data_IF_241184092215
#
_entry.id   IF_241184092215
#
_cell.length_a   1.000
_cell.length_b   1.000
_cell.length_c   1.000
_cell.angle_alpha   90.00
_cell.angle_beta   90.00
_cell.angle_gamma   90.00
#
_symmetry.space_group_name_H-M   'P 1'
#
loop_
_entity.id
_entity.type
_entity.pdbx_description
1 polymer ?
#
# COMPACT_ATOMS: atom_id res chain seq x y z
N UNK A 1 17.51 -33.53 49.50
CA UNK A 1 15.82 -32.75 50.12
C UNK A 1 16.24 -31.32 50.32
N UNK A 2 16.20 -30.21 49.80
CA UNK A 2 15.49 -29.71 48.99
C UNK A 2 15.89 -27.91 48.57
N UNK A 3 15.90 -28.23 47.44
CA UNK A 3 16.20 -26.31 46.68
C UNK A 3 14.80 -25.17 47.13
N UNK A 4 16.04 -24.67 47.62
CA UNK A 4 15.29 -22.84 47.78
C UNK A 4 15.46 -22.08 47.28
N UNK A 5 14.63 -21.92 46.42
CA UNK A 5 14.37 -20.96 45.17
C UNK A 5 14.91 -19.62 45.72
N UNK A 6 15.75 -18.93 44.03
CA UNK A 6 16.12 -17.71 44.42
C UNK A 6 15.19 -16.67 43.69
N UNK A 7 14.64 -16.01 44.72
CA UNK A 7 13.04 -14.80 44.28
C UNK A 7 13.95 -13.99 43.76
N UNK A 8 14.02 -13.82 42.31
CA UNK A 8 14.20 -12.28 42.06
C UNK A 8 13.28 -11.54 42.01
N UNK A 9 13.82 -10.06 42.45
CA UNK A 9 12.51 -8.90 42.38
C UNK A 9 12.25 -8.57 41.54
N UNK A 10 10.61 -8.39 40.89
CA UNK A 10 10.36 -8.10 39.64
C UNK A 10 10.51 -6.52 40.26
N UNK A 11 11.47 -5.97 39.10
CA UNK A 11 11.73 -4.23 39.36
C UNK A 11 10.17 -4.02 38.29
N UNK A 12 9.36 -3.51 39.08
CA UNK A 12 7.80 -3.13 38.40
C UNK A 12 8.13 -1.45 37.46
N UNK A 13 7.52 -1.25 36.54
CA UNK A 13 7.66 -0.37 35.93
C UNK A 13 7.12 1.10 36.92
N UNK A 14 7.93 2.19 36.25
CA UNK A 14 7.82 3.57 37.21
C UNK A 14 6.62 4.01 37.32
N UNK A 15 5.75 3.75 36.27
CA UNK A 15 4.88 4.20 35.76
C UNK A 15 3.23 3.33 36.20
N UNK A 16 2.81 3.82 37.36
CA UNK A 16 1.25 2.70 37.27
C UNK A 16 0.55 3.02 36.20
N UNK A 17 0.01 1.42 36.30
CA UNK A 17 -1.44 1.68 35.05
C UNK A 17 -2.22 2.57 35.36
N UNK A 18 -2.54 2.74 36.35
CA UNK A 18 -4.22 3.94 37.31
C UNK A 18 -3.33 5.20 36.43
N UNK A 19 -2.27 5.78 36.77
CA UNK A 19 -1.71 7.11 35.83
C UNK A 19 -2.75 6.91 33.98
N UNK A 20 -2.54 5.93 33.54
CA UNK A 20 -3.08 6.00 31.96
C UNK A 20 -4.89 6.09 32.49
N UNK A 21 -5.40 5.70 33.10
CA UNK A 21 -7.10 5.64 32.98
C UNK A 21 -7.28 7.07 33.36
N UNK A 22 -6.77 8.06 34.06
CA UNK A 22 -7.43 9.45 34.23
C UNK A 22 -7.82 10.10 33.83
N UNK A 23 -8.66 10.78 33.45
CA UNK A 23 -9.27 11.31 32.01
C UNK A 23 -8.49 12.40 31.32
N UNK A 24 -7.56 13.21 32.36
CA UNK A 24 -6.43 14.25 31.41
C UNK A 24 -5.73 13.80 30.57
N UNK A 25 -5.18 12.27 31.26
CA UNK A 25 -4.35 11.42 30.48
C UNK A 25 -4.97 10.92 29.68
N UNK A 26 -6.17 10.39 29.44
CA UNK A 26 -6.50 9.94 28.43
C UNK A 26 -6.98 10.65 26.91
N UNK A 27 -7.39 12.00 27.27
CA UNK A 27 -7.91 13.28 26.56
C UNK A 27 -6.40 13.92 25.83
N UNK A 28 -5.10 13.56 26.69
CA UNK A 28 -3.68 14.17 26.08
C UNK A 28 -3.65 13.08 25.01
N UNK A 29 -3.45 11.58 25.54
CA UNK A 29 -3.42 10.39 24.51
C UNK A 29 -4.20 10.33 23.45
N UNK A 30 -5.38 10.48 23.27
CA UNK A 30 -6.41 10.66 22.30
C UNK A 30 -5.63 11.59 21.53
N UNK A 31 -5.60 13.00 21.55
CA UNK A 31 -5.09 13.86 21.09
C UNK A 31 -4.02 13.99 20.69
N UNK A 32 -3.29 13.02 20.90
CA UNK A 32 -1.45 12.96 20.67
C UNK A 32 -0.62 14.29 20.98
N UNK A 33 -1.41 14.48 22.49
CA UNK A 33 -0.86 15.75 22.69
C UNK A 33 0.72 15.37 23.83
N UNK A 34 1.75 15.29 23.36
CA UNK A 34 3.22 14.49 23.87
C UNK A 34 3.51 15.41 24.99
N UNK A 35 3.16 16.50 24.81
CA UNK A 35 3.48 18.08 25.47
C UNK A 35 2.56 17.66 27.24
N UNK A 36 1.03 17.44 27.08
CA UNK A 36 0.33 17.31 27.72
C UNK A 36 0.64 16.30 28.68
N UNK A 37 1.03 15.00 28.17
CA UNK A 37 1.57 13.70 28.54
C UNK A 37 2.44 14.25 29.03
N UNK A 38 3.39 14.48 29.10
CA UNK A 38 4.39 14.77 29.84
C UNK A 38 4.08 15.83 31.36
N UNK A 39 3.40 16.65 30.72
CA UNK A 39 3.23 17.71 31.97
C UNK A 39 2.48 17.09 32.80
N UNK A 40 1.79 15.91 32.89
CA UNK A 40 0.36 14.97 33.23
C UNK A 40 1.57 14.20 34.55
N UNK A 41 2.41 13.55 33.75
CA UNK A 41 3.58 12.54 34.76
C UNK A 41 4.85 13.54 35.23
N UNK A 42 4.65 14.45 34.77
CA UNK A 42 5.41 15.18 35.68
C UNK A 42 4.49 15.44 37.17
N UNK A 43 3.25 15.84 37.36
CA UNK A 43 2.72 15.48 38.31
C UNK A 43 2.07 14.78 39.42
N UNK A 44 3.07 13.67 38.62
CA UNK A 44 2.59 12.37 39.24
C UNK A 44 3.85 11.71 39.84
N UNK A 45 5.43 12.78 39.78
CA UNK A 45 6.22 12.70 40.38
C UNK A 45 7.46 12.56 39.27
N UNK A 46 7.39 12.33 38.15
CA UNK A 46 8.12 11.56 36.94
C UNK A 46 9.07 12.75 37.12
N UNK A 47 10.46 12.64 36.44
CA UNK A 47 11.14 14.04 36.41
C UNK A 47 11.68 13.57 35.05
N UNK A 48 11.55 14.95 34.33
CA UNK A 48 12.19 14.82 32.34
C UNK A 48 13.48 14.06 32.53
N UNK A 49 14.26 13.80 33.76
CA UNK A 49 15.70 12.90 32.69
C UNK A 49 14.87 11.33 33.07
N UNK A 50 13.75 11.27 33.66
CA UNK A 50 13.31 9.77 33.62
C UNK A 50 12.63 9.54 32.67
N UNK A 51 11.33 10.82 32.37
CA UNK A 51 11.16 10.70 30.84
C UNK A 51 11.92 10.19 29.83
N UNK A 52 12.90 11.31 29.59
CA UNK A 52 14.00 10.86 28.69
C UNK A 52 14.88 9.47 28.77
N UNK A 53 14.68 8.63 29.60
CA UNK A 53 15.52 7.91 29.99
C UNK A 53 14.51 6.70 29.25
N UNK A 54 13.42 6.52 29.39
CA UNK A 54 12.11 5.94 29.18
C UNK A 54 11.83 5.91 27.84
N UNK A 55 11.97 7.19 27.17
CA UNK A 55 11.66 7.15 26.08
C UNK A 55 12.29 7.18 24.67
N UNK A 56 13.91 6.73 25.67
CA UNK A 56 15.56 6.92 24.40
C UNK A 56 15.51 8.36 23.82
N UNK A 57 14.73 9.57 24.60
CA UNK A 57 14.89 10.63 23.71
C UNK A 57 16.17 11.64 24.69
N UNK A 58 16.85 12.59 24.49
CA UNK A 58 17.53 13.42 25.17
C UNK A 58 16.71 14.33 26.04
N UNK A 59 17.47 14.88 27.03
CA UNK A 59 16.70 15.80 28.14
C UNK A 59 16.19 16.88 27.38
N UNK A 60 17.02 17.43 26.29
CA UNK A 60 16.65 18.94 26.01
C UNK A 60 15.41 18.61 24.80
N UNK A 61 15.56 17.38 23.96
CA UNK A 61 14.21 17.30 22.99
C UNK A 61 12.76 17.29 24.16
N UNK A 62 13.23 16.65 25.33
CA UNK A 62 11.93 16.43 26.43
C UNK A 62 11.43 17.94 27.00
N UNK A 63 12.48 18.46 27.17
CA UNK A 63 12.36 19.85 27.55
C UNK A 63 11.86 21.14 26.15
N UNK A 64 12.13 20.39 24.96
CA UNK A 64 11.33 21.45 24.07
C UNK A 64 10.25 20.95 23.50
N UNK A 65 9.60 19.59 23.97
CA UNK A 65 8.29 19.11 23.60
C UNK A 65 7.45 20.01 24.94
N UNK A 66 7.73 19.60 25.72
CA UNK A 66 7.10 20.58 27.19
C UNK A 66 6.91 21.88 26.95
N UNK A 67 7.90 22.42 26.20
CA UNK A 67 7.79 24.08 25.56
C UNK A 67 6.89 24.15 24.23
N UNK A 68 6.07 23.41 23.98
CA UNK A 68 5.00 23.25 22.92
C UNK A 68 5.79 23.00 22.01
N UNK A 69 6.91 22.00 21.26
CA UNK A 69 7.09 21.45 20.24
C UNK A 69 6.60 20.15 19.96
N UNK A 70 5.55 20.32 18.92
CA UNK A 70 4.78 18.87 18.61
C UNK A 70 5.73 17.99 17.93
N UNK A 71 4.92 16.66 18.73
CA UNK A 71 5.71 15.26 17.75
C UNK A 71 5.09 14.78 17.36
N UNK A 72 5.49 14.78 15.88
CA UNK A 72 3.93 14.43 14.53
C UNK A 72 4.74 12.59 13.69
N UNK A 73 6.03 12.56 13.88
CA UNK A 73 6.12 10.95 13.28
C UNK A 73 5.77 9.76 14.23
N UNK A 74 5.59 9.02 13.45
CA UNK A 74 4.48 7.95 13.53
C UNK A 74 5.82 7.18 14.49
N UNK A 75 7.33 6.27 14.66
CA UNK A 75 7.48 6.21 15.02
C UNK A 75 8.45 6.72 16.12
N UNK A 76 8.51 8.41 16.10
CA UNK A 76 8.86 8.64 17.49
C UNK A 76 7.56 8.57 18.60
N UNK A 77 6.50 8.37 18.29
CA UNK A 77 5.23 8.47 18.52
C UNK A 77 5.01 6.87 19.31
N UNK A 78 5.65 5.53 18.91
CA UNK A 78 5.39 5.03 19.15
C UNK A 78 6.21 4.45 19.73
N UNK A 79 7.92 5.05 19.65
CA UNK A 79 9.09 4.46 20.70
C UNK A 79 8.63 5.72 22.52
N UNK A 80 8.17 6.43 21.92
CA UNK A 80 7.55 7.23 23.52
C UNK A 80 6.60 6.22 24.01
N UNK A 81 4.85 5.68 23.22
CA UNK A 81 4.33 4.88 23.65
C UNK A 81 4.92 3.60 24.86
N UNK A 82 5.95 2.79 23.50
CA UNK A 82 6.82 1.68 24.34
C UNK A 82 7.38 2.20 25.39
N UNK A 83 8.11 3.44 25.03
CA UNK A 83 9.49 3.66 26.60
C UNK A 83 8.15 3.91 27.82
N UNK A 84 7.46 4.43 27.54
CA UNK A 84 6.48 4.99 28.57
C UNK A 84 5.36 3.69 29.29
N UNK A 85 5.28 2.59 28.55
CA UNK A 85 4.73 2.17 29.10
C UNK A 85 2.67 2.46 28.57
N UNK A 86 2.25 3.00 27.74
CA UNK A 86 0.99 3.17 27.49
C UNK A 86 1.01 2.12 26.40
N UNK A 87 -0.46 1.78 26.79
CA UNK A 87 -1.28 1.23 25.66
C UNK A 87 -1.33 1.71 24.68
N UNK A 88 -0.99 1.22 23.38
CA UNK A 88 -1.28 1.90 22.16
C UNK A 88 -1.92 2.27 21.45
N UNK A 89 -3.08 1.82 22.05
CA UNK A 89 -4.44 2.01 21.65
C UNK A 89 -4.67 3.77 22.01
N UNK A 90 -4.50 3.90 23.70
CA UNK A 90 -4.75 4.98 23.72
C UNK A 90 -4.48 6.49 23.24
N UNK A 91 -3.51 5.71 22.23
CA UNK A 91 -2.78 7.23 21.24
C UNK A 91 -3.02 6.85 19.68
N UNK A 92 -3.90 6.23 19.65
CA UNK A 92 -4.55 5.63 18.62
C UNK A 92 -3.37 4.87 17.78
N UNK A 93 -2.17 4.08 18.61
CA UNK A 93 -0.91 4.10 17.96
C UNK A 93 -1.41 2.22 17.97
N UNK A 94 -2.21 1.61 18.26
CA UNK A 94 -2.63 -0.06 18.58
C UNK A 94 -3.13 0.18 16.73
N UNK A 95 -2.45 -0.36 15.93
CA UNK A 95 -2.34 -1.86 15.49
C UNK A 95 -1.64 -3.14 16.33
N UNK A 96 -2.20 -3.24 16.91
CA UNK A 96 -1.52 -4.72 18.16
C UNK A 96 -2.61 -5.54 18.99
N UNK A 97 -2.42 -6.81 18.77
CA UNK A 97 -3.05 -8.01 18.85
C UNK A 97 -3.96 -8.07 20.13
N UNK A 98 -3.50 -7.11 21.22
CA UNK A 98 -5.02 -7.20 22.44
C UNK A 98 -6.20 -6.70 22.43
N UNK A 99 -6.08 -5.96 21.04
CA UNK A 99 -8.02 -5.68 20.70
C UNK A 99 -8.52 -6.89 20.01
N UNK A 100 -7.96 -7.75 19.83
CA UNK A 100 -8.46 -9.46 19.45
C UNK A 100 -9.80 -9.03 20.58
N UNK A 101 -9.52 -9.32 21.75
CA UNK A 101 -10.05 -9.87 23.29
C UNK A 101 -10.72 -8.61 23.74
N UNK A 102 -11.02 -7.69 23.39
CA UNK A 102 -11.90 -6.81 23.76
C UNK A 102 -13.31 -6.31 22.84
N UNK A 103 -13.69 -6.96 21.81
CA UNK A 103 -15.15 -7.18 20.94
C UNK A 103 -16.15 -8.39 21.13
N UNK A 104 -15.51 -9.66 21.84
CA UNK A 104 -15.88 -10.39 22.58
C UNK A 104 -16.81 -9.82 23.68
N UNK A 105 -17.83 -9.56 23.70
CA UNK A 105 -19.13 -9.38 24.68
C UNK A 105 -20.05 -9.29 24.34
N UNK A 106 -20.42 -9.89 23.16
CA UNK A 106 -21.44 -10.43 23.53
C UNK A 106 -22.20 -11.35 22.19
N UNK A 107 -22.19 -12.85 22.36
CA UNK A 107 -22.17 -14.00 21.17
C UNK A 107 -20.73 -14.29 20.81
N UNK A 108 -20.61 -15.65 21.50
CA UNK A 108 -19.53 -16.96 21.34
C UNK A 108 -19.75 -17.26 19.95
N UNK A 109 -18.50 -16.84 19.83
CA UNK A 109 -17.72 -17.64 18.88
C UNK A 109 -16.03 -17.28 18.23
N UNK A 110 -14.97 -18.23 18.87
CA UNK A 110 -13.53 -17.63 18.64
C UNK A 110 -13.57 -17.95 16.57
N UNK A 111 -13.64 -16.67 16.26
CA UNK A 111 -13.13 -16.49 14.92
C UNK A 111 -11.59 -16.81 14.74
N UNK A 112 -10.96 -17.93 14.47
CA UNK A 112 -9.69 -18.08 13.87
C UNK A 112 -9.21 -17.54 13.27
N UNK A 113 -8.00 -16.82 13.44
CA UNK A 113 -7.42 -16.05 12.01
C UNK A 113 -7.64 -16.99 10.78
N UNK A 114 -8.50 -16.25 9.85
CA UNK A 114 -8.87 -17.00 8.64
C UNK A 114 -7.60 -16.88 8.20
N UNK A 115 -6.65 -18.34 7.18
CA UNK A 115 -6.02 -18.25 6.32
C UNK A 115 -6.06 -17.33 5.27
N UNK A 116 -5.39 -16.59 5.00
CA UNK A 116 -4.91 -15.77 3.87
C UNK A 116 -5.43 -16.22 2.14
N UNK A 117 -5.29 -17.69 2.30
CA UNK A 117 -5.75 -18.10 0.67
C UNK A 117 -7.14 -17.63 1.44
N UNK A 118 -8.16 -18.10 2.01
CA UNK A 118 -9.38 -18.11 2.11
C UNK A 118 -9.85 -16.42 1.98
N UNK A 119 -9.48 -15.45 2.71
CA UNK A 119 -9.35 -14.02 2.69
C UNK A 119 -9.18 -13.69 0.74
N UNK A 120 -8.59 -14.09 0.21
CA UNK A 120 -8.36 -13.94 -1.15
C UNK A 120 -9.52 -14.56 -1.87
N UNK A 121 -10.08 -15.86 -1.81
CA UNK A 121 -11.01 -16.53 -2.49
C UNK A 121 -12.37 -16.00 -2.01
N UNK A 122 -12.62 -15.18 -0.85
CA UNK A 122 -14.03 -14.37 -0.73
C UNK A 122 -13.42 -13.26 -1.81
N UNK A 123 -12.50 -12.09 -1.82
CA UNK A 123 -12.46 -11.20 -2.41
C UNK A 123 -13.10 -11.64 -3.79
N UNK A 124 -12.30 -12.87 -4.25
CA UNK A 124 -12.19 -12.92 -6.05
C UNK A 124 -13.94 -13.11 -5.97
N UNK A 125 -14.55 -13.82 -4.97
CA UNK A 125 -15.76 -14.12 -5.18
C UNK A 125 -16.90 -13.15 -5.10
N UNK A 126 -15.99 -12.07 -4.07
CA UNK A 126 -16.97 -10.85 -4.42
C UNK A 126 -17.16 -9.75 -5.37
N UNK A 127 -15.49 -9.94 -5.93
CA UNK A 127 -14.89 -9.12 -7.02
C UNK A 127 -16.06 -9.57 -8.29
N UNK A 128 -15.98 -10.88 -8.78
CA UNK A 128 -17.03 -11.57 -9.62
C UNK A 128 -18.14 -11.40 -9.91
N UNK A 129 -19.17 -11.47 -8.42
CA UNK A 129 -20.47 -10.60 -8.24
C UNK A 129 -20.77 -10.03 -8.74
N UNK A 130 -19.61 -8.74 -7.97
CA UNK A 130 -19.92 -7.16 -8.41
C UNK A 130 -20.12 -6.80 -10.06
N UNK A 131 -18.53 -7.32 -10.65
CA UNK A 131 -18.38 -7.47 -11.91
C UNK A 131 -19.66 -8.10 -13.30
N UNK A 132 -20.24 -8.98 -12.40
CA UNK A 132 -20.89 -9.55 -13.03
C UNK A 132 -22.42 -9.65 -13.02
N UNK A 133 -22.61 -8.53 -12.27
CA UNK A 133 -23.95 -8.26 -12.45
C UNK A 133 -25.01 -9.49 -11.28
N UNK A 134 -24.28 -10.08 -10.55
CA UNK A 134 -25.31 -11.31 -10.17
C UNK A 134 -26.34 -10.54 -8.70
N UNK A 135 -27.44 -10.53 -8.65
CA UNK A 135 -28.05 -9.67 -7.88
C UNK A 135 -27.76 -10.05 -6.86
N UNK A 136 -27.60 -8.78 -5.40
CA UNK A 136 -27.53 -9.04 -3.78
C UNK A 136 -29.04 -9.09 -3.29
N UNK A 137 -29.55 -10.38 -2.96
CA UNK A 137 -30.79 -9.89 -2.42
C UNK A 137 -29.87 -10.73 -0.86
N UNK A 138 -29.84 -9.62 -0.38
CA UNK A 138 -28.84 -9.78 1.08
C UNK A 138 -28.37 -8.39 1.57
N UNK A 139 -28.73 -8.23 2.73
CA UNK A 139 -27.93 -7.17 3.53
C UNK A 139 -26.34 -6.87 3.23
N UNK A 140 -25.94 -5.57 3.19
CA UNK A 140 -24.04 -4.80 3.34
C UNK A 140 -23.88 -5.26 4.49
N UNK A 141 -22.54 -5.16 3.86
CA UNK A 141 -21.65 -6.08 4.54
C UNK A 141 -21.63 -4.46 6.19
N UNK A 142 -21.75 -5.06 7.11
CA UNK A 142 -21.41 -4.08 8.65
C UNK A 142 -20.07 -3.30 7.97
N UNK A 143 -20.06 -1.98 8.91
CA UNK A 143 -19.39 -0.74 8.70
C UNK A 143 -17.34 -1.55 9.09
N UNK A 144 -16.67 -1.72 8.43
CA UNK A 144 -15.48 -2.29 9.13
C UNK A 144 -14.80 -0.94 8.46
N UNK A 145 -14.68 0.37 10.06
CA UNK A 145 -13.86 0.98 10.31
C UNK A 145 -14.52 1.88 11.79
N UNK A 146 -13.56 1.88 12.73
CA UNK A 146 -14.17 2.79 14.20
C UNK A 146 -13.80 4.32 13.72
N UNK A 147 -14.90 5.06 14.48
CA UNK A 147 -14.70 6.74 13.63
C UNK A 147 -13.88 7.33 14.80
N UNK A 148 -13.24 8.12 14.38
CA UNK A 148 -12.43 8.97 15.29
C UNK A 148 -13.78 10.69 15.18
N UNK A 149 -14.04 11.46 16.46
CA UNK A 149 -14.92 12.42 16.41
C UNK A 149 -15.03 13.14 15.09
N UNK A 150 -16.43 13.59 14.80
CA UNK A 150 -17.32 13.57 13.79
C UNK A 150 -17.69 15.33 13.66
N UNK A 151 -16.80 16.04 12.43
CA UNK A 151 -18.02 17.15 11.88
C UNK A 151 -19.34 16.46 11.17
N UNK A 152 -20.35 16.81 11.87
CA UNK A 152 -21.66 16.37 10.90
C UNK A 152 -21.53 16.34 9.08
N UNK A 153 -21.75 15.27 8.78
CA UNK A 153 -22.18 15.36 7.06
C UNK A 153 -23.55 16.40 7.47
N UNK A 154 -23.61 17.46 6.04
CA UNK A 154 -24.48 17.84 5.92
C UNK A 154 -26.02 17.38 5.61
N UNK A 155 -27.36 17.71 6.21
CA UNK A 155 -28.20 16.77 5.88
C UNK A 155 -28.80 16.67 4.50
N UNK A 156 -28.26 17.30 3.69
CA UNK A 156 -28.44 17.56 2.36
C UNK A 156 -27.29 17.96 1.55
N UNK A 157 -26.76 17.01 0.08
CA UNK A 157 -25.15 16.88 -0.19
C UNK A 157 -26.15 17.73 -1.89
N UNK A 158 -24.74 18.62 -2.02
CA UNK A 158 -24.99 18.86 -3.32
C UNK A 158 -24.13 18.33 -4.16
N UNK A 159 -24.15 18.85 -5.71
CA UNK A 159 -22.38 18.70 -6.14
C UNK A 159 -21.25 19.23 -5.66
N UNK A 160 -21.69 20.52 -4.93
CA UNK A 160 -20.25 20.94 -4.46
C UNK A 160 -19.86 19.86 -3.36
N UNK A 161 -20.57 19.36 -2.64
CA UNK A 161 -19.50 18.23 -1.68
C UNK A 161 -19.20 17.51 -2.31
N UNK A 162 -19.96 16.60 -3.47
CA UNK A 162 -19.09 15.95 -4.52
C UNK A 162 -17.84 16.23 -4.70
N UNK A 163 -17.88 17.46 -5.80
CA UNK A 163 -16.46 17.87 -6.19
C UNK A 163 -15.25 17.87 -4.84
N UNK A 164 -15.78 18.43 -3.74
CA UNK A 164 -14.81 18.48 -2.80
C UNK A 164 -14.39 17.07 -2.33
N UNK A 165 -14.86 15.86 -2.01
CA UNK A 165 -14.29 14.59 -2.24
C UNK A 165 -13.17 14.20 -3.71
N UNK A 166 -13.73 14.64 -4.93
CA UNK A 166 -13.00 14.45 -5.80
C UNK A 166 -11.73 15.41 -5.35
N UNK A 167 -11.57 16.56 -5.18
CA UNK A 167 -10.54 17.43 -5.03
C UNK A 167 -9.92 17.11 -4.30
N UNK A 168 -10.25 16.44 -2.92
CA UNK A 168 -9.05 16.04 -1.88
C UNK A 168 -8.88 14.89 -2.61
N UNK A 169 -9.57 13.59 -3.25
CA UNK A 169 -8.62 12.37 -3.14
C UNK A 169 -7.80 12.69 -4.71
N UNK A 170 -7.86 14.12 -5.42
CA UNK A 170 -6.87 13.87 -6.63
C UNK A 170 -5.80 14.75 -5.62
N UNK A 171 -5.73 15.66 -4.47
CA UNK A 171 -4.64 16.16 -4.43
C UNK A 171 -3.91 14.88 -2.88
N UNK A 172 -4.47 14.32 -2.56
CA UNK A 172 -3.86 12.77 -1.90
C UNK A 172 -3.04 12.31 -2.76
N UNK A 173 -3.55 11.30 -3.85
CA UNK A 173 -2.97 10.64 -4.68
C UNK A 173 -1.63 11.47 -5.24
N UNK A 174 -1.54 12.81 -5.38
CA UNK A 174 -0.47 13.33 -6.15
C UNK A 174 0.26 13.43 -4.90
N UNK A 175 0.08 13.60 -3.72
CA UNK A 175 0.81 13.13 -2.53
C UNK A 175 1.57 11.43 -2.36
N UNK A 176 0.17 10.89 -2.76
CA UNK A 176 0.79 9.48 -2.75
C UNK A 176 1.99 8.82 -4.50
N UNK A 177 1.79 9.45 -4.98
CA UNK A 177 2.75 9.57 -6.09
C UNK A 177 4.15 9.93 -6.18
N UNK A 178 4.30 11.29 -4.96
CA UNK A 178 5.39 11.90 -5.08
C UNK A 178 6.14 11.54 -3.81
N UNK A 179 5.72 10.73 -2.85
CA UNK A 179 6.24 10.55 -1.75
C UNK A 179 5.85 8.58 -1.25
N UNK A 180 5.19 8.81 -2.17
CA UNK A 180 4.90 6.91 -1.79
C UNK A 180 4.30 6.58 0.28
N UNK A 181 4.65 4.77 0.38
CA UNK A 181 5.24 4.21 0.86
C UNK A 181 3.84 4.72 2.59
N UNK A 182 2.62 4.99 1.61
CA UNK A 182 0.87 5.01 2.58
C UNK A 182 1.32 6.59 3.15
N UNK A 183 2.18 7.58 2.54
CA UNK A 183 2.34 8.51 2.97
C UNK A 183 1.34 9.37 3.74
N UNK A 184 0.15 9.07 3.04
CA UNK A 184 -1.13 10.12 3.17
C UNK A 184 -2.47 9.37 4.09
N UNK A 185 -2.16 7.98 3.82
CA UNK A 185 -2.94 6.72 4.46
C UNK A 185 -3.87 7.21 5.54
N UNK A 186 -3.37 7.91 6.51
CA UNK A 186 -4.27 8.42 7.59
C UNK A 186 -5.64 9.69 6.81
N UNK A 187 -4.79 10.47 5.98
CA UNK A 187 -5.58 11.70 5.72
C UNK A 187 -6.36 11.07 4.61
N UNK A 188 -6.41 10.34 4.00
CA UNK A 188 -6.81 9.26 2.88
C UNK A 188 -8.20 8.81 3.94
N UNK A 189 -7.86 7.86 4.69
CA UNK A 189 -8.69 7.47 5.82
C UNK A 189 -9.61 8.58 6.88
N UNK A 190 -9.20 9.76 7.30
CA UNK A 190 -9.62 10.73 7.51
C UNK A 190 -10.95 11.68 6.98
N UNK A 191 -10.42 11.42 5.77
CA UNK A 191 -11.20 11.96 4.29
C UNK A 191 -12.67 10.97 4.15
N UNK A 192 -12.09 9.76 4.15
CA UNK A 192 -13.01 8.45 3.93
C UNK A 192 -14.56 8.68 5.32
N UNK A 193 -13.91 8.67 6.59
CA UNK A 193 -14.76 8.83 7.77
C UNK A 193 -15.78 10.02 7.25
N UNK A 194 -15.14 11.35 6.83
CA UNK A 194 -15.98 12.66 6.36
C UNK A 194 -17.15 12.11 5.37
N UNK A 195 -16.43 11.89 4.23
CA UNK A 195 -17.28 11.30 2.65
C UNK A 195 -18.26 9.73 3.45
N UNK A 196 -18.11 8.84 4.05
CA UNK A 196 -19.17 7.83 4.22
C UNK A 196 -20.31 8.46 4.64
N UNK A 197 -20.20 9.48 5.75
CA UNK A 197 -21.55 9.78 6.41
C UNK A 197 -22.48 10.44 5.15
N UNK A 198 -21.75 10.85 3.84
CA UNK A 198 -22.79 11.87 3.67
C UNK A 198 -23.68 10.88 2.20
N UNK A 199 -23.41 9.22 2.69
CA UNK A 199 -24.39 8.42 1.95
C UNK A 199 -25.59 8.33 2.74
N UNK A 200 -25.82 8.73 4.11
CA UNK A 200 -27.03 8.86 4.51
C UNK A 200 -27.34 10.75 4.51
N UNK A 201 -26.98 11.16 3.34
CA UNK A 201 -27.78 12.58 3.31
C UNK A 201 -28.55 12.28 2.33
N UNK A 202 -29.84 13.22 2.42
CA UNK A 202 -30.77 13.89 1.09
C UNK A 202 -29.94 14.28 0.00
N UNK A 203 -30.31 13.64 -1.48
CA UNK A 203 -29.65 13.91 -2.63
C UNK A 203 -30.97 13.80 -3.66
N UNK A 204 -30.07 14.64 -4.43
CA UNK A 204 -30.79 14.12 -5.96
C UNK A 204 -30.16 12.98 -6.32
N UNK A 205 -31.04 11.91 -7.21
CA UNK A 205 -30.13 10.95 -8.08
C UNK A 205 -28.99 11.22 -9.04
N UNK A 206 -29.23 12.24 -9.55
CA UNK A 206 -27.58 12.63 -10.21
C UNK A 206 -26.61 12.63 -9.33
N UNK A 207 -26.55 13.39 -7.97
CA UNK A 207 -25.48 13.45 -6.94
C UNK A 207 -24.90 12.76 -6.11
N UNK A 208 -26.15 11.96 -6.11
CA UNK A 208 -25.34 10.15 -5.66
C UNK A 208 -25.06 9.20 -6.27
N UNK A 209 -25.51 9.28 -7.54
CA UNK A 209 -24.55 8.48 -8.49
C UNK A 209 -22.98 8.88 -8.44
N UNK A 210 -22.86 10.18 -8.46
CA UNK A 210 -21.76 11.19 -8.90
C UNK A 210 -20.84 10.76 -7.26
N UNK A 211 -21.46 10.75 -5.83
CA UNK A 211 -20.58 10.76 -4.78
C UNK A 211 -20.49 9.30 -4.48
N UNK A 212 -21.26 8.26 -5.20
CA UNK A 212 -21.11 6.71 -5.14
C UNK A 212 -19.30 7.05 -6.39
N UNK A 213 -19.33 7.26 -7.42
CA UNK A 213 -17.88 7.63 -8.03
C UNK A 213 -16.69 7.89 -6.77
N UNK A 214 -16.87 9.26 -6.63
CA UNK A 214 -16.18 10.23 -5.53
C UNK A 214 -15.67 9.13 -4.60
N UNK A 215 -16.94 8.56 -3.54
CA UNK A 215 -16.02 7.33 -2.73
C UNK A 215 -15.84 6.35 -2.90
N UNK A 216 -15.76 5.62 -4.05
CA UNK A 216 -15.53 4.65 -4.83
C UNK A 216 -13.53 5.55 -5.57
N UNK A 217 -13.66 6.24 -5.40
CA UNK A 217 -12.15 6.17 -6.15
C UNK A 217 -10.94 6.50 -4.65
N UNK A 218 -11.65 7.43 -3.76
CA UNK A 218 -11.31 7.75 -2.30
C UNK A 218 -10.96 6.00 -1.71
N UNK A 219 -11.88 5.30 -1.63
CA UNK A 219 -12.08 3.91 -1.33
C UNK A 219 -10.81 3.27 -2.17
N UNK A 220 -10.72 3.17 -3.43
CA UNK A 220 -9.31 2.49 -3.99
C UNK A 220 -7.82 3.15 -3.84
N UNK A 221 -7.86 4.69 -3.34
CA UNK A 221 -6.59 5.52 -3.49
C UNK A 221 -6.27 4.45 -1.37
N UNK A 222 -7.36 4.58 -0.43
CA UNK A 222 -7.04 3.75 0.82
C UNK A 222 -6.94 2.36 0.55
N UNK A 223 -6.87 1.72 -0.21
CA UNK A 223 -6.78 0.49 -0.84
C UNK A 223 -5.34 0.10 -1.36
N UNK A 224 -4.52 1.12 -1.57
CA UNK A 224 -3.63 1.16 -2.09
C UNK A 224 -2.55 1.91 -1.24
N UNK A 225 -2.94 2.97 -0.75
CA UNK A 225 -1.91 3.47 0.41
C UNK A 225 -2.22 2.57 1.88
N UNK A 226 -3.24 1.96 2.06
CA UNK A 226 -3.20 0.23 3.17
C UNK A 226 -1.83 -0.63 2.40
N UNK A 227 -1.91 -0.87 1.65
CA UNK A 227 -1.15 -2.28 0.48
C UNK A 227 0.06 -1.25 1.39
N UNK A 228 0.71 -0.38 0.42
CA UNK A 228 1.91 0.38 0.33
C UNK A 228 2.18 0.25 1.89
N UNK A 229 1.49 0.45 2.90
CA UNK A 229 2.34 0.48 4.68
C UNK A 229 1.69 -1.04 5.35
N UNK A 230 2.13 -2.29 4.39
CA UNK A 230 1.82 -3.48 4.49
C UNK A 230 0.04 -3.93 5.01
N UNK A 231 -0.83 -3.11 5.47
CA UNK A 231 -1.91 -3.46 5.91
C UNK A 231 -3.24 -4.09 5.22
N UNK A 232 -2.96 -5.00 4.90
CA UNK A 232 -3.31 -6.53 3.38
C UNK A 232 -5.09 -6.17 3.95
N UNK A 233 -5.77 -6.58 4.78
CA UNK A 233 -6.91 -7.21 5.64
C UNK A 233 -7.27 -5.38 4.96
N UNK A 234 -7.02 -4.06 5.43
CA UNK A 234 -7.41 -2.30 5.26
C UNK A 234 -7.70 -2.73 3.64
N UNK A 235 -6.84 -3.05 3.75
CA UNK A 235 -6.82 -3.21 1.66
C UNK A 235 -7.89 -3.24 1.19
N UNK A 236 -7.83 -4.69 1.06
CA UNK A 236 -8.69 -5.75 0.67
C UNK A 236 -10.29 -4.93 0.99
N UNK A 237 -10.24 -4.53 2.14
CA UNK A 237 -11.78 -4.34 2.33
C UNK A 237 -11.89 -2.53 1.75
N UNK A 238 -11.39 -1.94 1.94
CA UNK A 238 -11.17 -0.90 1.05
C UNK A 238 -11.19 -0.91 -0.61
N UNK A 239 -10.63 -2.19 -1.02
CA UNK A 239 -10.70 -2.35 -2.87
C UNK A 239 -12.20 -3.16 -2.84
N UNK A 240 -13.07 -3.83 -2.01
CA UNK A 240 -14.16 -3.67 -1.94
C UNK A 240 -15.15 -3.11 -1.75
N UNK A 241 -15.21 -2.00 -1.28
CA UNK A 241 -16.21 -1.04 -0.97
C UNK A 241 -15.98 -0.43 -2.54
N UNK A 242 -14.66 0.08 -2.83
CA UNK A 242 -14.58 0.62 -3.74
C UNK A 242 -15.66 0.23 -5.22
N UNK A 243 -15.34 -1.30 -5.25
CA UNK A 243 -15.41 -1.74 -6.13
C UNK A 243 -17.20 -1.37 -6.16
N UNK A 244 -17.92 -2.02 -5.17
CA UNK A 244 -19.51 -2.23 -4.73
C UNK A 244 -19.85 -0.71 -5.65
N UNK A 245 -19.11 0.60 -4.96
CA UNK A 245 -19.54 2.31 -5.35
C UNK A 245 -19.07 1.92 -6.24
N UNK A 246 -18.50 1.94 -7.15
CA UNK A 246 -17.99 1.81 -8.38
C UNK A 246 -18.96 1.34 -9.22
N UNK A 247 -19.76 0.15 -9.19
CA UNK A 247 -20.70 -0.33 -10.13
C UNK A 247 -21.99 0.41 -9.56
N UNK A 248 -22.23 0.60 -8.10
CA UNK A 248 -23.42 1.25 -7.92
C UNK A 248 -23.79 2.94 -8.61
N UNK A 249 -22.41 3.55 -9.19
CA UNK A 249 -22.44 4.39 -9.78
C UNK A 249 -21.96 4.14 -10.99
N UNK A 250 -22.17 3.30 -11.51
CA UNK A 250 -22.21 2.83 -13.00
C UNK A 250 -21.03 3.13 -13.97
N UNK A 251 -19.66 3.18 -13.37
CA UNK A 251 -18.66 3.28 -14.07
C UNK A 251 -17.27 2.68 -13.70
N UNK A 252 -17.55 1.82 -15.15
CA UNK A 252 -16.87 0.55 -15.58
C UNK A 252 -15.59 0.99 -15.42
N UNK A 253 -15.22 2.23 -16.04
CA UNK A 253 -13.31 2.85 -15.90
C UNK A 253 -12.90 2.91 -14.68
N UNK A 254 -13.46 2.59 -13.57
CA UNK A 254 -13.04 2.83 -12.48
C UNK A 254 -12.94 1.32 -11.73
N UNK A 255 -14.39 0.54 -12.25
CA UNK A 255 -14.42 -1.11 -12.16
C UNK A 255 -13.04 -1.44 -12.51
N UNK A 256 -12.61 -1.48 -13.60
CA UNK A 256 -11.35 -2.01 -14.34
C UNK A 256 -10.03 -1.17 -13.70
N UNK A 257 -10.38 -0.08 -13.11
CA UNK A 257 -8.93 0.64 -12.30
C UNK A 257 -8.92 0.11 -11.09
N UNK A 258 -10.49 -0.47 -9.95
CA UNK A 258 -10.08 -1.27 -8.81
C UNK A 258 -9.23 -3.04 -9.05
N UNK A 259 -9.70 -3.37 -9.94
CA UNK A 259 -9.20 -4.71 -10.33
C UNK A 259 -8.32 -5.01 -10.86
N UNK A 260 -8.01 -3.75 -11.53
CA UNK A 260 -5.75 -3.61 -12.12
C UNK A 260 -5.25 -3.41 -10.75
N UNK A 261 -5.64 -2.44 -9.95
CA UNK A 261 -4.73 -2.05 -8.52
C UNK A 261 -4.50 -3.52 -8.23
N UNK A 262 -6.08 -4.03 -7.59
CA UNK A 262 -5.88 -5.47 -6.73
C UNK A 262 -5.27 -6.50 -7.63
N UNK A 263 -5.43 -6.50 -8.24
CA UNK A 263 -4.57 -7.55 -9.30
C UNK A 263 -3.46 -7.20 -9.12
N UNK A 264 -2.69 -6.27 -9.33
CA UNK A 264 -1.18 -5.56 -9.08
C UNK A 264 -0.82 -5.73 -7.72
N UNK A 265 -1.37 -5.19 -6.65
CA UNK A 265 -1.18 -6.37 -5.12
C UNK A 265 -0.90 -7.94 -5.10
N UNK A 266 -2.02 -8.49 -5.53
CA UNK A 266 -1.71 -10.02 -5.83
C UNK A 266 -0.79 -10.29 -6.47
N UNK A 267 0.11 -9.90 -7.69
CA UNK A 267 1.58 -9.96 -8.05
C UNK A 267 2.52 -9.40 -7.30
N UNK A 268 2.15 -8.51 -6.55
CA UNK A 268 3.40 -8.16 -5.00
C UNK A 268 3.53 -9.15 -3.71
N UNK A 269 2.41 -10.07 -4.09
CA UNK A 269 2.26 -11.10 -2.70
C UNK A 269 2.44 -12.44 -3.67
N UNK A 270 3.11 -12.55 -4.89
CA UNK A 270 3.35 -13.52 -5.19
C UNK A 270 2.14 -14.81 -5.86
N UNK A 271 1.01 -14.46 -5.74
CA UNK A 271 -0.09 -15.10 -6.07
C UNK A 271 -0.91 -14.87 -7.58
N UNK A 272 0.07 -14.85 -8.61
CA UNK A 272 -0.13 -14.41 -10.13
C UNK A 272 -1.28 -14.88 -10.43
N UNK A 273 -1.86 -16.47 -10.34
CA UNK A 273 -3.23 -17.25 -10.29
C UNK A 273 -4.56 -16.08 -9.87
N UNK A 274 -4.18 -15.30 -8.71
CA UNK A 274 -5.20 -14.62 -8.07
C UNK A 274 -5.31 -13.34 -8.97
N UNK A 275 -4.17 -12.67 -9.04
CA UNK A 275 -4.07 -11.72 -9.65
C UNK A 275 -4.75 -11.43 -11.59
N UNK A 276 -4.50 -12.27 -12.36
CA UNK A 276 -5.02 -13.14 -13.47
C UNK A 276 -6.39 -12.86 -13.46
N UNK A 277 -6.83 -13.70 -12.76
CA UNK A 277 -8.76 -13.71 -12.18
C UNK A 277 -9.20 -12.34 -12.08
N UNK A 278 -8.44 -11.32 -11.07
CA UNK A 278 -8.38 -9.61 -11.23
C UNK A 278 -8.64 -8.84 -12.59
N UNK A 279 -7.49 -9.20 -13.57
CA UNK A 279 -6.80 -8.74 -14.88
C UNK A 279 -8.45 -8.90 -15.97
N UNK A 280 -8.86 -10.51 -15.58
CA UNK A 280 -9.57 -10.79 -16.29
C UNK A 280 -11.02 -10.19 -16.72
N UNK A 281 -11.28 -10.34 -15.05
CA UNK A 281 -12.28 -9.29 -14.63
C UNK A 281 -12.66 -7.62 -15.08
N UNK A 282 -11.39 -7.58 -14.73
CA UNK A 282 -10.96 -5.61 -15.31
C UNK A 282 -11.34 -5.58 -16.70
N UNK A 283 -10.88 -6.74 -17.20
CA UNK A 283 -10.56 -6.72 -18.93
C UNK A 283 -12.12 -6.51 -19.30
N UNK A 284 -13.03 -6.82 -18.75
CA UNK A 284 -14.61 -7.09 -18.92
C UNK A 284 -15.35 -5.33 -19.68
N UNK A 285 -14.53 -5.17 -17.65
CA UNK A 285 -15.18 -4.02 -17.49
C UNK A 285 -14.44 -2.97 -18.30
N UNK A 286 -12.73 -2.84 -18.81
CA UNK A 286 -12.58 -2.22 -20.04
C UNK A 286 -13.11 -2.29 -21.08
N UNK A 287 -13.92 -3.16 -21.74
CA UNK A 287 -14.23 -3.66 -22.70
C UNK A 287 -15.48 -2.55 -22.77
N UNK A 288 -16.48 -2.62 -21.40
CA UNK A 288 -17.91 -2.53 -21.41
C UNK A 288 -17.64 -0.55 -21.51
N UNK A 289 -16.40 0.03 -20.92
CA UNK A 289 -16.23 1.12 -20.48
C UNK A 289 -15.77 1.74 -22.16
N UNK A 290 -15.31 0.93 -22.98
CA UNK A 290 -14.70 1.41 -24.59
C UNK A 290 -13.37 2.18 -24.18
N UNK A 291 -12.26 1.79 -22.95
CA UNK A 291 -11.52 2.35 -22.90
C UNK A 291 -10.44 1.25 -23.59
N UNK A 292 -9.56 1.61 -24.82
CA UNK A 292 -8.45 0.55 -24.94
C UNK A 292 -7.15 1.11 -24.64
N UNK A 293 -6.86 1.98 -23.82
CA UNK A 293 -6.27 2.03 -23.12
C UNK A 293 -6.17 1.58 -22.04
N UNK A 294 -7.19 1.28 -20.95
CA UNK A 294 -7.37 0.48 -19.89
C UNK A 294 -7.54 -1.11 -20.61
N UNK A 295 -7.47 -1.69 -21.23
CA UNK A 295 -7.70 -2.90 -21.84
C UNK A 295 -5.98 -3.08 -22.23
N UNK A 296 -5.36 -2.25 -23.01
CA UNK A 296 -3.90 -2.60 -22.92
C UNK A 296 -3.12 -2.46 -21.90
N UNK A 297 -3.64 -1.81 -20.38
CA UNK A 297 -2.72 -2.02 -19.17
C UNK A 297 -3.09 -3.22 -18.76
N UNK A 298 -4.72 -3.43 -18.82
CA UNK A 298 -5.03 -5.23 -18.55
C UNK A 298 -4.25 -6.57 -18.81
N UNK A 299 -4.45 -6.08 -19.81
CA UNK A 299 -3.36 -7.60 -20.99
C UNK A 299 -1.98 -7.54 -20.97
N UNK A 300 -0.92 -5.99 -20.56
CA UNK A 300 0.24 -6.37 -20.44
C UNK A 300 0.53 -7.18 -18.67
N UNK A 301 -0.68 -6.61 -17.85
CA UNK A 301 -0.78 -7.48 -16.21
C UNK A 301 -1.40 -9.05 -16.46
N UNK A 302 -2.05 -8.97 -17.60
CA UNK A 302 -1.92 -10.67 -17.22
C UNK A 302 -0.69 -11.00 -17.99
N UNK A 303 -0.29 -10.76 -19.34
CA UNK A 303 1.14 -11.27 -19.33
C UNK A 303 2.05 -11.32 -18.49
N UNK A 304 1.85 -10.35 -17.33
CA UNK A 304 3.10 -10.51 -16.55
C UNK A 304 2.79 -11.57 -15.68
N UNK A 305 1.25 -11.77 -15.10
CA UNK A 305 0.79 -13.11 -14.49
C UNK A 305 1.24 -14.19 -15.23
N UNK A 306 1.01 -14.38 -16.50
CA UNK A 306 1.33 -16.07 -16.73
C UNK A 306 2.90 -15.82 -16.71
N UNK A 307 3.55 -14.80 -17.52
CA UNK A 307 5.16 -15.09 -17.22
C UNK A 307 5.41 -15.79 -16.11
N UNK A 308 5.00 -15.17 -14.32
CA UNK A 308 5.56 -15.90 -13.38
C UNK A 308 4.74 -17.50 -13.10
N UNK A 309 3.70 -17.02 -13.92
CA UNK A 309 3.57 -19.43 -13.68
C UNK A 309 4.24 -19.82 -15.20
N UNK A 310 5.03 -19.65 -15.48
CA UNK A 310 6.12 -19.98 -16.91
C UNK A 310 5.24 -20.07 -17.74
N UNK A 311 4.25 -19.41 -18.24
CA UNK A 311 3.27 -19.90 -19.23
C UNK A 311 4.02 -18.57 -20.35
N UNK A 312 4.98 -19.11 -21.06
CA UNK A 312 5.37 -17.89 -22.35
C UNK A 312 4.82 -17.68 -23.62
N UNK A 313 3.64 -18.71 -24.02
CA UNK A 313 3.06 -18.68 -24.85
C UNK A 313 1.71 -17.77 -24.67
N UNK A 314 1.63 -18.19 -23.30
CA UNK A 314 -0.01 -16.86 -22.97
C UNK A 314 0.52 -15.30 -22.75
N UNK A 315 1.85 -15.38 -22.33
CA UNK A 315 2.45 -14.39 -22.22
C UNK A 315 2.89 -13.40 -23.18
N UNK A 316 3.47 -13.92 -24.22
CA UNK A 316 3.79 -13.19 -25.67
C UNK A 316 2.79 -13.09 -26.23
N UNK A 317 1.62 -13.59 -26.08
CA UNK A 317 0.02 -13.35 -27.00
C UNK A 317 -0.08 -11.49 -26.05
N UNK A 318 -0.36 -11.86 -24.93
CA UNK A 318 -0.77 -10.75 -24.40
C UNK A 318 -0.28 -9.34 -24.14
N UNK A 319 1.36 -9.49 -24.60
CA UNK A 319 1.79 -8.56 -24.70
C UNK A 319 1.71 -7.84 -25.81
N UNK A 320 1.47 -8.88 -26.76
CA UNK A 320 1.29 -8.68 -28.49
C UNK A 320 -0.19 -7.52 -28.05
N UNK A 321 -1.03 -8.38 -27.97
CA UNK A 321 -2.46 -7.91 -27.88
C UNK A 321 -2.73 -5.96 -26.79
N UNK A 322 -1.21 -6.57 -25.90
CA UNK A 322 -0.99 -4.86 -25.09
C UNK A 322 -0.56 -3.88 -26.22
N UNK A 323 0.15 -4.40 -26.96
CA UNK A 323 1.17 -3.10 -28.05
C UNK A 323 -0.21 -2.64 -28.79
N UNK A 324 -1.02 -3.75 -29.54
CA UNK A 324 -1.67 -3.60 -30.40
C UNK A 324 -3.17 -2.56 -29.82
N UNK A 325 -3.51 -2.90 -28.51
CA UNK A 325 -4.47 -1.79 -27.85
C UNK A 325 -4.22 -0.72 -27.91
N UNK A 326 -2.79 -0.37 -27.24
CA UNK A 326 -2.01 0.86 -27.37
C UNK A 326 -1.85 1.73 -28.61
N UNK A 327 -1.37 1.15 -29.17
CA UNK A 327 -1.60 1.59 -30.52
C UNK A 327 -3.01 2.37 -31.07
N UNK A 328 -4.03 1.72 -30.82
CA UNK A 328 -5.23 2.04 -31.37
C UNK A 328 -5.89 3.03 -29.94
N UNK A 329 -5.46 3.05 -28.84
CA UNK A 329 -5.77 4.40 -27.68
C UNK A 329 -5.65 5.47 -28.41
N UNK A 330 -7.10 6.51 -28.03
CA UNK A 330 -6.50 8.01 -28.03
C UNK A 330 -6.58 7.85 -26.81
N UNK A 331 -5.01 8.42 -26.17
CA UNK A 331 -4.79 8.68 -24.93
C UNK A 331 -5.21 10.04 -24.51
N UNK A 332 -5.06 11.13 -25.75
CA UNK A 332 -5.86 12.43 -25.26
C UNK A 332 -7.63 12.14 -24.85
N UNK A 333 -7.80 11.06 -25.13
CA UNK A 333 -9.70 11.25 -24.44
C UNK A 333 -9.77 10.15 -23.54
N UNK A 334 -8.45 9.10 -23.23
CA UNK A 334 -8.57 8.82 -22.10
C UNK A 334 -8.95 9.40 -20.47
N UNK A 335 -9.24 8.18 -19.27
CA UNK A 335 -9.44 8.92 -18.16
C UNK A 335 -8.20 9.26 -17.64
N UNK A 336 -8.67 9.95 -16.34
CA UNK A 336 -6.75 10.51 -16.29
C UNK A 336 -5.72 9.20 -15.01
N UNK A 337 -6.90 8.53 -14.87
CA UNK A 337 -6.51 7.40 -13.87
C UNK A 337 -5.23 6.32 -14.99
N UNK A 338 -5.94 6.18 -16.22
CA UNK A 338 -4.99 4.98 -17.15
C UNK A 338 -4.08 5.75 -18.13
N UNK A 339 -3.82 6.90 -18.08
CA UNK A 339 -2.80 8.54 -18.58
C UNK A 339 -1.46 7.75 -18.56
N UNK A 340 -1.15 7.22 -17.37
CA UNK A 340 0.05 7.30 -17.06
C UNK A 340 0.73 5.87 -17.85
N UNK A 341 -0.34 5.10 -18.28
CA UNK A 341 0.42 4.19 -19.41
C UNK A 341 0.18 5.08 -20.44
N UNK A 342 1.75 5.21 -21.03
CA UNK A 342 2.13 5.99 -22.20
C UNK A 342 3.23 5.09 -22.94
N UNK A 343 3.83 5.78 -23.93
CA UNK A 343 5.08 4.21 -24.47
C UNK A 343 6.00 3.88 -23.64
N UNK A 344 6.34 4.72 -22.41
CA UNK A 344 7.45 4.40 -22.14
C UNK A 344 7.18 3.39 -21.00
N UNK A 345 6.21 3.50 -20.36
CA UNK A 345 5.35 1.88 -19.73
C UNK A 345 4.65 0.72 -20.72
N UNK A 346 4.85 0.93 -21.78
CA UNK A 346 4.44 -0.30 -22.67
C UNK A 346 6.08 -0.96 -22.40
N UNK A 347 7.14 -0.28 -22.90
CA UNK A 347 8.24 -0.59 -23.03
C UNK A 347 8.86 -1.33 -21.60
N UNK A 348 8.44 -0.24 -20.72
CA UNK A 348 8.61 -0.85 -19.33
C UNK A 348 7.95 -2.27 -18.93
N UNK A 349 6.54 -2.27 -19.48
CA UNK A 349 6.36 -3.77 -18.81
C UNK A 349 6.63 -4.65 -19.74
N UNK A 350 7.11 -4.39 -21.28
CA UNK A 350 7.83 -5.58 -22.12
C UNK A 350 8.81 -5.94 -21.30
N UNK A 351 9.55 -5.24 -21.28
CA UNK A 351 10.98 -5.33 -20.02
C UNK A 351 10.79 -6.37 -18.97
N UNK A 352 8.94 -5.80 -18.37
CA UNK A 352 9.49 -6.33 -16.61
C UNK A 352 8.65 -7.94 -17.33
N UNK A 353 8.32 -8.12 -18.24
CA UNK A 353 7.68 -9.69 -18.63
C UNK A 353 8.72 -10.65 -18.93
N UNK A 354 9.34 -9.85 -19.63
CA UNK A 354 10.70 -10.87 -20.61
C UNK A 354 11.48 -11.18 -19.16
N UNK A 355 12.11 -10.37 -17.80
CA UNK A 355 12.38 -10.39 -17.06
C UNK A 355 12.40 -11.61 -16.37
N UNK A 356 10.86 -11.45 -16.07
CA UNK A 356 10.80 -12.70 -15.25
C UNK A 356 10.43 -14.07 -16.32
N UNK A 357 10.18 -14.19 -17.35
CA UNK A 357 10.33 -15.37 -18.49
C UNK A 357 11.96 -15.53 -17.95
N UNK A 358 12.58 -14.57 -18.54
CA UNK A 358 14.37 -14.95 -18.63
C UNK A 358 14.80 -15.79 -17.08
N UNK A 359 14.23 -15.22 -15.73
CA UNK A 359 14.24 -15.71 -14.70
C UNK A 359 14.24 -17.28 -14.41
N UNK A 360 12.48 -17.22 -15.10
CA UNK A 360 12.08 -18.99 -14.93
C UNK A 360 11.93 -19.56 -15.63
N UNK A 361 12.01 -19.31 -17.08
CA UNK A 361 12.00 -20.19 -18.11
C UNK A 361 12.83 -20.10 -19.48
N UNK A 362 13.27 -19.24 -19.61
CA UNK A 362 14.59 -19.49 -20.34
C UNK A 362 15.50 -18.08 -20.41
N UNK A 363 16.68 -18.14 -20.12
CA UNK A 363 17.48 -16.93 -20.49
C UNK A 363 17.58 -16.10 -22.02
N UNK A 364 17.02 -16.92 -22.86
CA UNK A 364 16.72 -16.33 -24.29
C UNK A 364 15.72 -14.67 -24.06
N UNK A 365 15.61 -14.57 -22.83
CA UNK A 365 14.23 -13.39 -22.85
C UNK A 365 15.33 -12.45 -22.63
N UNK A 366 16.26 -12.30 -22.59
CA UNK A 366 17.12 -11.30 -21.60
C UNK A 366 17.47 -10.39 -23.09
N UNK A 367 17.65 -10.51 -24.43
CA UNK A 367 17.65 -10.31 -25.49
C UNK A 367 16.48 -9.19 -25.65
N UNK A 368 15.41 -8.87 -25.20
CA UNK A 368 14.64 -8.71 -25.09
C UNK A 368 14.23 -7.91 -23.98
N UNK A 369 14.28 -8.53 -23.09
CA UNK A 369 13.85 -7.02 -21.75
C UNK A 369 15.09 -6.72 -21.87
N UNK A 370 16.38 -6.71 -21.69
CA UNK A 370 17.56 -5.29 -22.04
C UNK A 370 17.28 -4.20 -22.96
N UNK A 371 16.87 -4.33 -24.35
CA UNK A 371 16.59 -3.50 -25.36
C UNK A 371 14.81 -2.36 -24.98
N UNK A 372 14.33 -2.95 -24.50
CA UNK A 372 13.14 -2.37 -23.70
C UNK A 372 13.25 -2.32 -22.41
N UNK A 373 13.99 -2.13 -21.67
CA UNK A 373 14.62 -1.41 -20.64
C UNK A 373 15.09 -0.49 -20.08
N UNK A 374 16.08 -0.46 -21.31
CA UNK A 374 17.15 0.91 -21.72
C UNK A 374 16.28 1.23 -22.11
N UNK A 375 14.97 1.33 -23.33
CA UNK A 375 14.52 2.31 -23.62
C UNK A 375 13.61 3.18 -22.63
N UNK A 376 12.93 2.18 -21.78
CA UNK A 376 12.13 2.90 -20.53
C UNK A 376 12.64 3.80 -19.89
N UNK A 377 13.83 3.73 -19.47
CA UNK A 377 14.76 4.11 -18.08
C UNK A 377 15.36 5.53 -19.22
N UNK A 378 15.69 5.72 -20.30
CA UNK A 378 16.14 6.29 -21.45
C UNK A 378 15.03 7.68 -21.06
N UNK A 379 13.96 7.43 -21.66
CA UNK A 379 12.61 8.22 -21.70
C UNK A 379 12.03 8.53 -19.96
N UNK A 380 12.48 7.65 -19.09
CA UNK A 380 11.72 8.51 -17.71
C UNK A 380 12.21 9.88 -17.42
N UNK A 381 11.30 10.85 -17.52
CA UNK A 381 11.46 12.14 -16.51
C UNK A 381 12.00 12.04 -15.12
N UNK A 382 12.06 13.57 -14.62
CA UNK A 382 12.60 13.50 -13.53
C UNK A 382 11.32 13.03 -11.99
N UNK A 383 10.01 13.35 -12.69
CA UNK A 383 9.09 12.76 -11.94
C UNK A 383 8.81 11.28 -11.43
N UNK A 384 9.34 10.73 -12.45
CA UNK A 384 9.38 8.99 -12.37
C UNK A 384 10.53 8.41 -11.84
N UNK A 385 11.65 8.64 -11.24
CA UNK A 385 12.46 8.15 -10.44
C UNK A 385 12.38 6.76 -9.76
N UNK A 386 11.23 6.54 -9.19
CA UNK A 386 10.50 5.19 -8.42
C UNK A 386 10.56 4.18 -9.93
N UNK A 387 9.63 4.37 -10.48
CA UNK A 387 9.62 3.43 -12.19
C UNK A 387 11.05 3.71 -12.47
N UNK A 388 11.96 4.22 -12.48
CA UNK A 388 12.98 4.17 -13.35
C UNK A 388 14.06 3.50 -12.15
N UNK A 389 14.10 3.44 -10.94
CA UNK A 389 14.40 2.46 -9.95
C UNK A 389 14.25 1.00 -10.51
N UNK A 390 12.73 1.43 -10.80
CA UNK A 390 12.41 -0.50 -10.49
C UNK A 390 13.19 -1.05 -12.16
N UNK A 391 12.70 -0.27 -13.41
CA UNK A 391 13.46 -0.87 -14.72
C UNK A 391 14.80 -0.70 -14.78
N UNK A 392 15.58 -0.03 -13.86
CA UNK A 392 17.53 -0.26 -13.57
C UNK A 392 17.58 -1.63 -12.84
N UNK A 393 16.91 -2.01 -11.61
CA UNK A 393 16.88 -3.28 -11.04
C UNK A 393 16.29 -4.43 -12.43
N UNK A 394 15.28 -4.18 -12.45
CA UNK A 394 15.36 -5.01 -13.54
C UNK A 394 16.37 -5.62 -14.60
N UNK A 395 16.95 -4.27 -15.33
CA UNK A 395 17.79 -4.05 -16.40
C UNK A 395 19.42 -5.00 -15.54
N UNK A 396 19.29 -4.14 -14.78
CA UNK A 396 20.98 -4.94 -13.89
C UNK A 396 20.66 -6.83 -13.67
N UNK A 397 19.12 -6.76 -13.28
CA UNK A 397 18.81 -8.63 -13.17
C UNK A 397 18.99 -9.28 -15.02
N UNK A 398 19.03 -8.86 -15.47
CA UNK A 398 19.35 -9.47 -16.64
C UNK A 398 20.23 -9.02 -17.41
N UNK A 399 21.00 -7.91 -17.00
CA UNK A 399 22.64 -8.19 -17.82
C UNK A 399 23.46 -9.58 -16.79
N UNK A 400 22.53 -9.79 -15.60
CA UNK A 400 23.37 -10.30 -14.30
C UNK A 400 23.39 -11.99 -15.10
N UNK A 401 21.92 -11.95 -15.75
CA UNK A 401 21.82 -13.31 -16.55
C UNK A 401 22.28 -13.71 -17.79
N UNK A 402 22.62 -12.81 -18.31
CA UNK A 402 23.16 -12.71 -19.80
C UNK A 402 25.18 -12.93 -19.47
N UNK A 403 25.02 -12.78 -18.16
CA UNK A 403 26.63 -12.80 -18.19
C UNK A 403 27.52 -11.58 -18.21
N UNK A 404 26.59 -10.66 -18.51
CA UNK A 404 27.91 -9.54 -18.43
C UNK A 404 27.59 -8.69 -17.14
N UNK A 405 28.12 -9.16 -16.45
CA UNK A 405 27.88 -9.28 -15.00
C UNK A 405 28.86 -7.82 -14.27
N UNK A 406 29.90 -7.03 -14.83
CA UNK A 406 30.45 -6.17 -14.77
C UNK A 406 29.46 -4.86 -15.23
N UNK A 407 28.92 -5.25 -15.76
CA UNK A 407 27.66 -3.76 -16.49
C UNK A 407 26.60 -3.94 -15.52
N UNK A 408 25.81 -5.56 -14.93
CA UNK A 408 24.72 -5.46 -14.42
C UNK A 408 24.83 -4.95 -12.96
N UNK A 409 25.78 -5.36 -12.30
CA UNK A 409 26.56 -4.24 -11.60
C UNK A 409 26.74 -2.93 -11.23
N UNK A 410 27.18 -2.57 -12.13
CA UNK A 410 27.69 -1.07 -12.49
C UNK A 410 25.70 -0.50 -12.16
N UNK A 411 25.00 -0.93 -13.22
CA UNK A 411 23.45 -0.41 -13.07
C UNK A 411 22.67 -0.97 -11.84
N UNK A 412 23.23 -1.74 -11.17
CA UNK A 412 22.89 -2.45 -9.88
C UNK A 412 22.63 -1.11 -8.84
N UNK A 413 24.06 -1.27 -8.57
CA UNK A 413 25.42 -0.02 -7.85
C UNK A 413 23.86 1.39 -8.22
N UNK A 414 23.48 1.87 -9.57
CA UNK A 414 23.08 3.17 -9.67
C UNK A 414 21.51 2.99 -9.14
N UNK A 415 20.83 2.01 -9.34
CA UNK A 415 19.21 2.14 -8.89
C UNK A 415 19.76 1.74 -7.56
N UNK A 416 20.52 1.13 -6.66
CA UNK A 416 20.60 1.32 -4.80
C UNK A 416 20.66 2.79 -4.86
N UNK A 417 21.69 3.53 -5.60
CA UNK A 417 21.93 5.20 -4.96
C UNK A 417 20.68 5.59 -5.04
N UNK A 418 19.68 5.83 -6.62
CA UNK A 418 18.70 6.23 -6.46
C UNK A 418 17.67 5.99 -5.88
N UNK A 419 17.59 4.82 -5.53
CA UNK A 419 16.62 4.09 -4.03
C UNK A 419 16.83 4.95 -2.73
N UNK A 420 17.93 5.42 -2.47
CA UNK A 420 18.31 5.76 -0.91
C UNK A 420 17.65 7.06 -0.95
N UNK A 421 16.99 7.72 -1.42
CA UNK A 421 15.93 9.13 -1.33
C UNK A 421 14.22 8.42 -1.24
N UNK A 422 13.68 6.91 -1.59
CA UNK A 422 12.23 6.31 -1.86
C UNK A 422 12.31 5.96 -0.67
N UNK A 423 11.21 6.32 0.10
CA UNK A 423 10.34 5.87 1.16
C UNK A 423 9.27 4.79 0.52
N UNK A 424 10.38 3.54 0.05
CA UNK A 424 8.83 2.73 -0.87
C UNK A 424 9.66 0.89 -0.13
N UNK A 425 8.66 0.25 0.29
CA UNK A 425 8.79 -0.85 0.78
C UNK A 425 8.69 -2.04 -0.70
N UNK A 426 8.07 -1.60 -1.43
CA UNK A 426 8.13 -1.82 -3.28
C UNK A 426 9.46 -1.93 -3.72
N UNK A 427 10.60 -0.89 -3.28
CA UNK A 427 11.25 -0.97 -3.93
C UNK A 427 12.62 -2.29 -3.33
N UNK A 428 12.38 -3.04 -1.95
CA UNK A 428 12.97 -3.72 -1.56
C UNK A 428 12.72 -5.20 -2.36
N UNK A 429 11.25 -5.17 -2.50
CA UNK A 429 10.96 -6.24 -3.36
C UNK A 429 11.37 -6.38 -5.25
N UNK A 430 11.68 -5.52 -5.86
CA UNK A 430 12.25 -4.75 -6.88
C UNK A 430 13.47 -5.11 -7.08
N UNK A 431 14.77 -5.24 -5.84
CA UNK A 431 15.79 -5.50 -5.63
C UNK A 431 16.02 -6.77 -5.88
N UNK A 432 15.16 -7.72 -4.48
CA UNK A 432 15.46 -9.08 -4.24
C UNK A 432 15.48 -10.18 -5.65
N UNK A 433 15.11 -9.79 -7.08
CA UNK A 433 15.55 -10.45 -7.72
C UNK A 433 16.64 -10.29 -8.52
N UNK A 434 17.38 -9.36 -8.40
CA UNK A 434 18.74 -9.03 -8.69
C UNK A 434 20.06 -9.00 -7.26
N UNK A 435 19.51 -9.17 -6.06
CA UNK A 435 20.11 -9.73 -5.20
C UNK A 435 20.49 -11.08 -5.32
N UNK A 436 19.01 -12.01 -5.90
CA UNK A 436 19.30 -13.37 -6.36
C UNK A 436 20.10 -14.04 -7.45
N UNK A 437 20.38 -13.18 -8.13
CA UNK A 437 21.19 -13.13 -9.51
C UNK A 437 22.54 -12.91 -8.86
N UNK A 438 22.86 -11.83 -8.52
CA UNK A 438 24.01 -11.41 -7.54
C UNK A 438 24.85 -12.67 -6.71
N UNK A 439 23.82 -13.18 -6.08
CA UNK A 439 24.28 -14.33 -5.11
C UNK A 439 24.57 -15.40 -5.60
N UNK A 440 24.47 -15.61 -6.73
CA UNK A 440 24.41 -17.16 -7.65
C UNK A 440 25.53 -16.99 -8.71
N UNK A 441 26.41 -16.01 -8.44
CA UNK A 441 27.19 -15.33 -8.81
C UNK A 441 28.45 -14.68 -8.35
N UNK A 442 29.00 -15.15 -6.64
CA UNK A 442 29.25 -14.83 -5.89
C UNK A 442 30.98 -14.94 -5.83
N UNK A 443 31.82 -15.98 -6.97
CA UNK A 443 32.62 -15.66 -7.55
C UNK A 443 33.41 -14.49 -8.00
N UNK A 444 32.30 -13.80 -9.05
CA UNK A 444 32.81 -12.60 -8.98
C UNK A 444 32.57 -11.13 -7.99
N UNK A 445 33.76 -10.46 -8.53
CA UNK A 445 34.09 -9.62 -7.58
C UNK A 445 32.86 -8.32 -7.52
N UNK A 446 32.29 -7.91 -8.50
CA UNK A 446 31.35 -6.99 -8.86
C UNK A 446 29.91 -7.85 -8.08
N UNK A 447 29.72 -8.84 -8.50
CA UNK A 447 28.26 -9.52 -8.56
C UNK A 447 28.04 -9.85 -6.69
N UNK A 448 29.43 -9.83 -6.29
CA UNK A 448 29.64 -9.92 -4.78
C UNK A 448 29.77 -8.67 -3.83
N UNK A 449 30.03 -7.69 -4.29
CA UNK A 449 29.78 -6.44 -3.57
C UNK A 449 28.51 -5.87 -4.16
N UNK A 450 27.81 -6.34 -4.89
CA UNK A 450 26.75 -5.85 -5.58
C UNK A 450 25.28 -6.25 -4.21
N UNK A 451 25.43 -7.85 -3.97
CA UNK A 451 24.87 -8.27 -3.11
C UNK A 451 24.84 -7.96 -1.78
N UNK A 452 26.37 -8.23 -1.55
CA UNK A 452 26.12 -6.99 0.14
C UNK A 452 25.88 -5.78 0.04
N UNK A 453 25.85 -5.08 -0.45
CA UNK A 453 24.91 -3.40 -0.76
C UNK A 453 23.43 -3.71 -0.61
N UNK A 454 22.92 -4.72 -1.53
CA UNK A 454 21.32 -5.14 -1.21
C UNK A 454 21.19 -5.40 -0.37
N UNK A 455 22.58 -6.20 0.80
CA UNK A 455 22.04 -6.52 2.01
C UNK A 455 21.93 -5.47 3.06
N UNK A 456 22.63 -4.80 2.59
CA UNK A 456 22.93 -3.60 3.46
C UNK A 456 21.78 -2.70 3.67
N UNK A 457 21.13 -2.65 2.31
CA UNK A 457 19.97 -1.90 2.05
C UNK A 457 19.22 -2.57 2.63
N UNK A 458 18.41 -3.46 2.48
CA UNK A 458 17.82 -4.33 3.38
C UNK A 458 17.69 -4.33 4.77
N UNK A 459 19.12 -3.91 6.00
CA UNK A 459 18.81 -4.19 6.75
C UNK A 459 18.70 -2.38 7.53
N UNK A 460 18.96 -1.36 6.40
CA UNK A 460 18.43 -0.22 6.68
C UNK A 460 17.23 -0.10 6.57
#
# INVERSE_FOLDING_TARGET
MDAGDNTDARQGHPISSDAWEKREMREALAARNISAVYRNLRKEGISQRQIAALTGQSQSEVSEILKGRQVMAYDVLARIADGLGVPRGYMGLAYDEATEIQVVGAADEQQAEEDESVKRRNFLAHAAQVTMGAAILGSSPRAWAASPARTPAPGHIGMTDVRQVEAATRALRALDYQYGGGFCRDAVVAQLSWGQQMLDSSAATPVRSRLFVALADLHSLAGWTSFDSGLMDSARGHFANALELAKQGNNDHLVANILYRMGRVYLHQEAPNDALKLFQLGQIAAQESGSELAISVLAANQAWAYAMMGNEDQSLKLLGLAKDEFARANVAEAEDWVKFFNETDVYAMIGTVHTVLARGVDTKHTQYAIPALTRAIEAYGEDMQRSKVFNQAALATNHLIDGDIDHGARIGRLALESADGLKSARVKDRMMPMQEEAAKRRNNPDARDLDERISSFFAA
#
